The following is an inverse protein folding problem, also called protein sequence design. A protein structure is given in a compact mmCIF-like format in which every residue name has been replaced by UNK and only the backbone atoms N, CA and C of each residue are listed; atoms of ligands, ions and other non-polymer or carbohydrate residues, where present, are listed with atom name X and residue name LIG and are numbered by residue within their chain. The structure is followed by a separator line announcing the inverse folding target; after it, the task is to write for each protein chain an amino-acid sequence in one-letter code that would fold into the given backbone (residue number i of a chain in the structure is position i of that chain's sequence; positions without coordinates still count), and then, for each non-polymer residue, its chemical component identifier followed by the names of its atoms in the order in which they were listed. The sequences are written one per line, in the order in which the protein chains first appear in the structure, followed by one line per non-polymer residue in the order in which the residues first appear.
data_IF_084907111429
#
_entry.id   IF_084907111429
#
_cell.length_a   1.000
_cell.length_b   1.000
_cell.length_c   1.000
_cell.angle_alpha   90.00
_cell.angle_beta   90.00
_cell.angle_gamma   90.00
#
_symmetry.space_group_name_H-M   'P 1'
#
loop_
_entity.id
_entity.type
_entity.pdbx_description
1 polymer ?
#
# COMPACT_ATOMS: atom_id res chain seq x y z
N UNK A 1 17.02 3.52 -2.22
CA UNK A 1 16.14 4.48 -1.42
C UNK A 1 14.52 4.21 -1.87
N UNK A 2 13.65 4.07 -1.51
CA UNK A 2 12.22 3.88 -2.11
C UNK A 2 11.68 6.03 -2.08
N UNK A 3 11.31 6.57 -2.86
CA UNK A 3 11.50 8.06 -2.74
C UNK A 3 9.87 8.38 -2.16
N UNK A 4 10.06 8.81 -1.35
CA UNK A 4 8.63 9.73 -0.26
C UNK A 4 8.22 8.42 0.84
N UNK A 5 8.98 7.04 1.01
CA UNK A 5 8.71 5.67 1.57
C UNK A 5 8.18 6.35 3.05
N UNK A 6 9.08 7.44 4.06
CA UNK A 6 8.89 7.61 5.00
C UNK A 6 7.35 8.77 5.09
N UNK A 7 7.32 9.36 4.00
CA UNK A 7 5.65 9.51 4.06
C UNK A 7 4.46 8.73 3.76
N UNK A 8 4.30 8.09 2.84
CA UNK A 8 3.56 6.52 2.16
C UNK A 8 3.62 5.58 4.04
N UNK A 9 4.29 5.68 4.70
CA UNK A 9 4.41 4.99 5.80
C UNK A 9 3.47 5.70 7.03
N UNK A 10 3.94 6.97 7.22
CA UNK A 10 3.10 7.55 8.24
C UNK A 10 1.62 7.97 7.55
N UNK A 11 1.86 8.06 6.99
CA UNK A 11 0.02 8.85 6.05
C UNK A 11 -0.65 7.53 6.20
N UNK A 12 -0.19 6.34 5.72
CA UNK A 12 -1.37 5.41 5.94
C UNK A 12 -1.45 4.55 7.54
N UNK A 13 0.14 4.71 8.52
CA UNK A 13 -0.55 4.47 9.63
C UNK A 13 -1.47 5.50 10.20
N UNK A 14 -1.10 7.08 9.82
CA UNK A 14 -2.29 7.83 10.32
C UNK A 14 -3.70 7.25 9.78
N UNK A 15 -4.08 7.06 8.77
CA UNK A 15 -5.02 7.24 7.98
C UNK A 15 -5.77 5.48 8.64
N UNK A 16 -5.16 4.53 9.52
CA UNK A 16 -5.23 3.41 10.23
C UNK A 16 -4.98 2.27 10.09
N UNK A 17 -3.84 1.79 9.17
CA UNK A 17 -3.28 1.16 8.47
C UNK A 17 -2.46 0.39 9.81
N UNK A 18 -2.28 -0.59 9.87
CA UNK A 18 -1.96 -1.42 11.08
C UNK A 18 -0.58 -1.74 10.66
N UNK A 19 0.20 -1.81 9.36
CA UNK A 19 1.23 -1.97 9.35
C UNK A 19 1.71 -1.81 7.81
N UNK A 20 2.54 -0.81 7.64
CA UNK A 20 3.65 -0.73 6.29
C UNK A 20 5.20 -0.83 6.11
N UNK A 21 5.30 -1.66 5.18
CA UNK A 21 6.68 -1.72 4.77
C UNK A 21 6.95 -1.86 2.95
N UNK A 22 8.11 -2.35 3.08
CA UNK A 22 8.47 -3.23 1.29
C UNK A 22 7.98 -3.79 1.22
N UNK A 23 7.27 -4.31 0.13
CA UNK A 23 6.83 -5.27 -0.58
C UNK A 23 7.78 -5.78 -1.48
N UNK A 24 8.64 -6.89 -1.10
CA UNK A 24 9.82 -8.16 -1.61
C UNK A 24 10.86 -7.15 -1.79
N UNK A 25 11.44 -7.08 -2.72
CA UNK A 25 13.10 -6.09 -2.56
C UNK A 25 12.57 -4.33 -3.27
N UNK A 26 11.29 -3.89 -3.42
CA UNK A 26 10.64 -2.68 -3.54
C UNK A 26 10.13 -2.32 -4.93
N UNK A 27 10.61 -1.40 -5.95
CA UNK A 27 9.76 0.00 -5.31
C UNK A 27 8.71 -0.24 -4.85
N UNK A 28 7.19 -0.89 -4.84
CA UNK A 28 6.18 -1.29 -4.11
C UNK A 28 6.38 -1.51 -2.36
N UNK A 29 4.95 -0.50 -1.99
CA UNK A 29 4.76 -0.64 -0.70
C UNK A 29 3.67 -1.69 -0.36
N UNK A 30 3.67 -2.53 0.64
CA UNK A 30 2.07 -2.91 1.31
C UNK A 30 1.84 -2.50 2.82
N UNK A 31 0.83 -2.34 2.67
CA UNK A 31 -0.04 -1.84 4.37
C UNK A 31 -0.82 -2.90 4.41
N UNK A 32 -0.94 -3.87 5.43
CA UNK A 32 -1.95 -4.10 6.27
C UNK A 32 -2.94 -3.57 6.60
N UNK A 33 -4.65 -4.08 6.32
CA UNK A 33 -5.25 -3.52 6.84
C UNK A 33 -6.51 -4.49 7.22
N UNK A 34 -7.77 -3.82 8.17
CA UNK A 34 -8.96 -4.66 8.21
C UNK A 34 -9.66 -4.56 7.33
N UNK A 35 -10.69 -5.91 6.86
CA UNK A 35 -11.28 -5.73 5.97
C UNK A 35 -13.02 -4.53 6.51
N UNK A 36 -12.43 -4.08 7.75
CA UNK A 36 -13.85 -3.26 8.40
C UNK A 36 -13.15 -1.58 7.93
N UNK A 37 -12.04 -1.55 7.67
CA UNK A 37 -11.37 0.36 8.00
C UNK A 37 -11.81 0.85 6.34
N UNK A 38 -11.44 1.49 6.03
CA UNK A 38 -11.89 2.55 4.74
C UNK A 38 -10.42 2.31 3.61
N UNK A 39 -10.18 1.31 3.54
CA UNK A 39 -9.23 0.52 2.57
C UNK A 39 -9.06 1.82 1.08
N UNK A 40 -9.71 2.71 1.02
CA UNK A 40 -9.72 3.91 -0.33
C UNK A 40 -9.13 5.12 0.32
N UNK A 41 -9.46 5.32 1.78
CA UNK A 41 -9.20 6.13 2.70
C UNK A 41 -7.36 6.09 2.49
N UNK A 42 -6.81 4.94 3.29
CA UNK A 42 -5.73 4.31 3.17
C UNK A 42 -5.26 4.21 2.06
N UNK A 43 -5.20 4.03 1.34
CA UNK A 43 -4.61 4.05 -0.10
C UNK A 43 -4.38 5.23 -0.93
N UNK A 44 -5.34 6.17 -0.75
CA UNK A 44 -5.64 7.68 -1.42
C UNK A 44 -3.99 8.36 -0.24
N UNK A 45 -4.08 7.91 1.13
CA UNK A 45 -3.07 8.42 2.08
C UNK A 45 -1.78 7.87 1.90
N UNK A 46 -1.41 6.69 0.78
CA UNK A 46 -0.20 6.73 0.73
C UNK A 46 0.25 7.12 -0.73
N UNK A 47 -0.96 7.26 -1.56
CA UNK A 47 -0.57 7.82 -3.05
C UNK A 47 -0.41 9.38 -2.87
N UNK A 48 -0.92 10.13 -1.74
CA UNK A 48 -0.35 11.44 -1.49
C UNK A 48 0.99 11.16 -0.92
N UNK A 49 1.04 10.08 -0.24
CA UNK A 49 3.02 10.08 0.37
C UNK A 49 3.78 10.29 -1.02
N UNK A 50 3.43 9.76 -2.17
CA UNK A 50 4.36 9.50 -3.03
C UNK A 50 4.30 10.61 -3.84
N UNK A 51 3.03 11.09 -3.93
CA UNK A 51 3.09 12.59 -4.79
C UNK A 51 3.75 13.84 -4.22
N UNK A 52 3.91 13.39 -2.79
CA UNK A 52 5.13 14.95 -2.20
C UNK A 52 6.01 14.32 -2.41
N UNK A 53 6.93 13.57 -3.22
CA UNK A 53 7.86 13.38 -3.46
C UNK A 53 8.07 13.27 -5.27
N UNK A 54 6.94 13.94 -6.07
CA UNK A 54 6.49 13.77 -7.66
C UNK A 54 7.03 12.38 -7.93
N UNK A 55 6.32 11.29 -7.41
CA UNK A 55 6.07 10.19 -7.76
C UNK A 55 4.90 9.96 -8.13
N UNK A 56 4.16 9.38 -9.29
CA UNK A 56 3.49 8.77 -9.27
C UNK A 56 2.98 7.14 -9.20
N UNK A 57 1.63 6.20 -8.61
CA UNK A 57 1.60 5.16 -8.36
C UNK A 57 0.50 4.59 -8.51
N UNK A 58 0.52 3.43 -8.80
CA UNK A 58 -0.73 2.54 -9.17
C UNK A 58 -1.38 1.88 -7.22
N UNK A 59 -2.58 2.43 -6.80
CA UNK A 59 -3.06 1.90 -5.85
C UNK A 59 -4.09 0.65 -6.29
N UNK A 60 -3.56 -0.79 -5.42
CA UNK A 60 -4.27 -1.80 -5.83
C UNK A 60 -4.68 -2.58 -4.25
N UNK A 61 -5.62 -2.57 -4.71
CA UNK A 61 -6.58 -3.27 -2.96
C UNK A 61 -6.47 -4.66 -3.39
N UNK A 62 -6.10 -5.70 -2.66
CA UNK A 62 -6.10 -6.95 -2.88
C UNK A 62 -6.34 -7.87 -1.18
N UNK A 63 -6.59 -9.30 -1.83
CA UNK A 63 -6.59 -10.33 -0.70
C UNK A 63 -5.86 -11.21 -0.93
N UNK A 64 -5.10 -12.16 -0.04
CA UNK A 64 -4.67 -13.35 -0.34
C UNK A 64 -5.87 -14.21 -0.97
N UNK A 65 -4.57 -14.57 -1.97
CA UNK A 65 -5.67 -15.62 -3.24
C UNK A 65 -4.95 -16.82 -2.87
N UNK A 66 -5.54 -17.94 -3.41
CA UNK A 66 -5.56 -19.43 -3.40
C UNK A 66 -4.85 -19.60 -4.44
N UNK A 67 -3.43 -19.21 -4.60
CA UNK A 67 -2.48 -19.78 -5.77
C UNK A 67 -3.34 -19.83 -7.21
N UNK A 68 -1.93 -20.76 -7.77
CA UNK A 68 -2.09 -20.89 -8.77
C UNK A 68 -3.24 -22.29 -9.08
N UNK A 69 -4.07 -21.93 -9.97
CA UNK A 69 -4.74 -23.22 -10.88
C UNK A 69 -5.31 -23.74 -12.07
N UNK A 70 -4.55 -25.14 -12.62
CA UNK A 70 -5.03 -25.81 -13.87
C UNK A 70 -6.59 -25.03 -14.53
N UNK A 71 -6.68 -25.07 -15.38
CA UNK A 71 -8.40 -24.07 -15.97
C UNK A 71 -8.02 -25.72 -16.98
N UNK A 72 -9.08 -26.67 -17.19
CA UNK A 72 -9.44 -28.04 -17.75
C UNK A 72 -10.44 -27.20 -18.97
#
# INVERSE_FOLDING_TARGET
MIPGFSKVKSNALDAGALGVTISGAGPSVIAFCKKSQNLKKIGKSMEKGFSSAKVDCDIIICKPSAGAKIRA
#
